data_IF_027017074875
#
_entry.id   IF_027017074875
#
_cell.length_a   1.000
_cell.length_b   1.000
_cell.length_c   1.000
_cell.angle_alpha   90.00
_cell.angle_beta   90.00
_cell.angle_gamma   90.00
#
_symmetry.space_group_name_H-M   'P 1'
#
loop_
_entity.id
_entity.type
_entity.pdbx_description
1 polymer ?
#
# COMPACT_ATOMS: atom_id res chain seq x y z
N UNK A 1 14.21 10.81 14.61
CA UNK A 1 14.16 10.70 12.87
C UNK A 1 15.40 10.73 12.21
N UNK A 2 15.92 11.73 12.09
CA UNK A 2 17.69 12.36 11.44
C UNK A 2 18.19 11.41 10.82
N UNK A 3 18.34 10.44 12.17
CA UNK A 3 19.22 9.18 12.06
C UNK A 3 18.90 8.02 10.87
N UNK A 4 17.13 8.20 11.18
CA UNK A 4 17.19 6.79 9.79
C UNK A 4 17.01 7.29 8.60
N UNK A 5 16.30 8.47 8.76
CA UNK A 5 16.43 9.39 7.03
C UNK A 5 17.82 9.14 6.89
N UNK A 6 19.37 9.77 7.52
CA UNK A 6 20.72 9.57 7.20
C UNK A 6 21.05 7.65 6.57
N UNK A 7 20.48 7.11 7.86
CA UNK A 7 20.32 5.27 7.54
C UNK A 7 19.61 4.59 6.23
N UNK A 8 18.81 5.62 5.27
CA UNK A 8 17.79 5.63 4.42
C UNK A 8 16.92 4.44 5.04
N UNK A 9 16.63 4.59 5.88
CA UNK A 9 15.07 3.53 6.80
C UNK A 9 13.98 4.43 6.50
N UNK A 10 14.23 5.56 6.13
CA UNK A 10 13.09 6.41 6.21
C UNK A 10 12.62 6.80 5.00
N UNK A 11 11.64 6.51 4.32
CA UNK A 11 10.92 7.43 2.49
C UNK A 11 12.08 8.05 2.14
N UNK A 12 12.99 6.54 1.59
CA UNK A 12 14.37 6.77 0.74
C UNK A 12 14.07 6.76 -0.37
N UNK A 13 13.34 6.48 -1.01
CA UNK A 13 13.36 6.37 -2.39
C UNK A 13 12.35 7.04 -3.03
N UNK A 14 11.85 8.30 -2.51
CA UNK A 14 10.84 9.45 -3.10
C UNK A 14 11.58 10.01 -4.64
N UNK A 15 10.89 10.25 -4.73
CA UNK A 15 11.40 11.31 -6.37
C UNK A 15 11.10 12.46 -6.31
N UNK A 16 12.17 13.55 -6.17
CA UNK A 16 12.07 14.91 -5.98
C UNK A 16 11.60 15.27 -7.03
N UNK A 17 10.79 16.57 -6.89
CA UNK A 17 10.17 17.04 -8.17
C UNK A 17 10.25 18.42 -8.01
N UNK A 18 10.37 19.47 -8.83
CA UNK A 18 10.80 20.68 -8.92
C UNK A 18 10.52 21.45 -10.30
N UNK A 19 10.45 22.76 -10.37
CA UNK A 19 10.05 23.25 -11.58
C UNK A 19 8.97 22.83 -12.48
N UNK A 20 8.55 22.68 -13.26
CA UNK A 20 7.84 22.50 -14.26
C UNK A 20 6.70 21.05 -13.93
N UNK A 21 7.36 20.28 -13.24
CA UNK A 21 6.73 19.49 -12.65
C UNK A 21 5.69 19.77 -11.34
N UNK A 22 6.12 20.76 -10.88
CA UNK A 22 5.45 21.03 -9.50
C UNK A 22 3.94 21.95 -10.16
N UNK A 23 4.16 22.84 -11.15
CA UNK A 23 3.02 23.17 -12.37
C UNK A 23 1.94 21.79 -12.23
N UNK A 24 3.06 21.11 -13.12
CA UNK A 24 1.87 19.95 -13.77
C UNK A 24 1.34 19.30 -12.76
N UNK A 25 1.96 18.75 -11.45
CA UNK A 25 1.27 18.35 -10.61
C UNK A 25 0.41 18.97 -9.82
N UNK A 26 0.06 20.10 -9.81
CA UNK A 26 -0.60 21.31 -9.27
C UNK A 26 -2.02 21.22 -10.12
N UNK A 27 -1.89 20.90 -11.32
CA UNK A 27 -2.92 20.89 -12.55
C UNK A 27 -3.66 19.62 -12.15
N UNK A 28 -3.23 18.69 -11.34
CA UNK A 28 -3.45 17.60 -11.60
C UNK A 28 -4.71 17.30 -10.05
N UNK A 29 -3.57 18.17 -9.11
CA UNK A 29 -4.75 18.41 -7.51
C UNK A 29 -5.95 19.18 -7.89
N UNK A 30 -5.76 20.06 -8.84
CA UNK A 30 -7.06 21.17 -9.27
C UNK A 30 -7.90 20.26 -9.81
N UNK A 31 -7.64 19.44 -10.59
CA UNK A 31 -8.39 18.39 -11.35
C UNK A 31 -9.26 17.08 -10.50
N UNK A 32 -8.70 16.67 -9.49
CA UNK A 32 -9.11 16.48 -8.93
C UNK A 32 -9.64 17.05 -7.20
N UNK A 33 -9.88 18.01 -7.30
CA UNK A 33 -10.74 19.16 -6.09
C UNK A 33 -9.96 19.21 -5.34
N UNK A 34 -8.69 19.38 -5.22
CA UNK A 34 -7.56 19.56 -4.34
C UNK A 34 -6.88 20.93 -4.69
N UNK A 35 -6.87 21.90 -3.75
CA UNK A 35 -6.34 23.35 -3.95
C UNK A 35 -4.48 22.87 -4.35
N UNK A 36 -4.46 23.69 -5.63
CA UNK A 36 -2.63 23.39 -5.21
C UNK A 36 -1.66 23.66 -4.36
N UNK A 37 -0.49 23.07 -4.16
CA UNK A 37 0.23 23.44 -3.39
C UNK A 37 1.23 24.64 -3.72
N UNK A 38 1.58 24.96 -2.58
CA UNK A 38 2.37 26.68 -2.56
C UNK A 38 3.73 25.60 -2.52
N UNK A 39 4.46 25.15 -2.54
CA UNK A 39 5.36 24.39 -2.49
C UNK A 39 6.41 24.05 -3.80
N UNK A 40 7.11 24.61 -3.94
CA UNK A 40 7.90 24.68 -5.12
C UNK A 40 9.21 23.78 -5.30
N UNK A 41 9.27 22.86 -4.45
CA UNK A 41 10.03 21.48 -4.43
C UNK A 41 9.29 20.42 -3.54
N UNK A 42 9.36 19.23 -3.49
CA UNK A 42 8.59 18.29 -2.86
C UNK A 42 9.56 17.07 -3.40
N UNK A 43 8.93 15.86 -2.44
CA UNK A 43 9.03 14.47 -3.21
C UNK A 43 8.19 13.66 -3.47
N UNK A 44 7.75 12.67 -4.60
CA UNK A 44 6.75 11.91 -3.95
C UNK A 44 7.04 10.64 -4.34
N UNK A 45 5.96 9.28 -3.92
CA UNK A 45 6.07 8.39 -4.09
C UNK A 45 5.42 7.42 -5.38
N UNK A 46 5.57 6.29 -5.25
CA UNK A 46 4.91 5.51 -6.08
C UNK A 46 3.42 6.19 -6.95
N UNK A 47 2.76 5.97 -5.81
CA UNK A 47 1.07 6.46 -6.08
C UNK A 47 1.67 8.21 -6.43
N UNK A 48 2.14 9.16 -6.43
CA UNK A 48 2.17 10.25 -6.24
C UNK A 48 2.31 10.71 -5.07
N UNK A 49 1.95 10.47 -4.29
CA UNK A 49 1.83 11.07 -2.64
C UNK A 49 3.40 11.74 -2.50
N UNK A 50 2.76 12.59 -1.74
CA UNK A 50 3.94 13.47 -1.01
C UNK A 50 3.56 13.75 0.48
N UNK A 51 5.27 13.52 1.45
CA UNK A 51 4.66 13.43 3.03
C UNK A 51 4.71 15.30 3.07
N UNK A 52 5.55 15.67 2.28
CA UNK A 52 5.61 17.72 2.57
C UNK A 52 4.15 18.33 1.86
N UNK A 53 3.69 17.80 0.70
CA UNK A 53 2.09 18.34 0.61
C UNK A 53 1.00 17.68 1.76
N UNK A 54 1.02 16.48 2.03
CA UNK A 54 0.67 16.66 2.99
C UNK A 54 0.72 16.62 4.31
N UNK A 55 1.73 17.18 5.01
CA UNK A 55 2.04 18.57 5.77
C UNK A 55 1.39 19.44 5.30
N UNK A 56 1.86 20.25 4.68
CA UNK A 56 1.21 21.66 4.21
C UNK A 56 -0.41 21.71 4.22
N UNK A 57 -0.93 20.37 3.54
CA UNK A 57 -2.80 20.57 4.43
C UNK A 57 -3.19 19.92 4.91
N UNK A 58 -2.42 19.38 6.12
CA UNK A 58 -2.55 19.13 7.24
C UNK A 58 -3.48 17.23 6.74
N UNK A 59 -3.62 16.74 6.16
CA UNK A 59 -4.02 15.46 5.50
C UNK A 59 -3.24 14.75 5.02
N UNK A 60 -3.34 13.20 5.42
CA UNK A 60 -2.23 12.26 5.71
C UNK A 60 -2.83 12.18 3.69
N UNK A 61 -3.97 11.59 3.80
CA UNK A 61 -4.59 10.97 2.30
C UNK A 61 -4.97 12.03 1.99
N UNK A 62 -4.42 12.86 1.22
CA UNK A 62 -5.12 13.80 0.49
C UNK A 62 -5.55 13.56 -0.65
N UNK A 63 -4.89 12.66 -1.92
CA UNK A 63 -5.00 12.05 -2.68
C UNK A 63 -6.17 11.01 -2.55
N UNK A 64 -6.70 10.76 -1.64
CA UNK A 64 -8.29 10.15 -1.64
C UNK A 64 -9.29 11.25 -1.27
N UNK A 65 -10.17 11.51 -2.19
CA UNK A 65 -11.72 11.92 -1.94
C UNK A 65 -12.49 11.09 -0.87
N UNK A 66 -12.55 11.34 0.62
CA UNK A 66 -13.01 10.35 1.51
C UNK A 66 -12.40 8.97 1.21
N UNK A 67 -13.04 7.86 2.24
CA UNK A 67 -12.16 6.90 1.93
C UNK A 67 -12.54 5.44 0.96
N UNK A 68 -13.57 6.22 0.01
CA UNK A 68 -13.73 5.66 -1.21
C UNK A 68 -12.84 5.87 -2.52
N UNK A 69 -12.77 6.89 -2.78
CA UNK A 69 -12.18 7.38 -4.09
C UNK A 69 -11.17 8.26 -3.63
N UNK A 70 -9.85 6.95 -4.12
CA UNK A 70 -8.81 7.06 -4.02
C UNK A 70 -8.23 7.55 -5.65
N UNK A 71 -7.37 8.57 -5.68
CA UNK A 71 -6.88 8.64 -6.98
C UNK A 71 -4.97 8.89 -6.88
N UNK A 72 -4.73 8.68 -8.20
CA UNK A 72 -3.07 9.13 -7.94
C UNK A 72 -2.42 10.06 -8.97
N UNK A 73 -1.20 10.21 -9.24
CA UNK A 73 -0.46 11.37 -9.57
C UNK A 73 0.53 10.58 -10.50
N UNK A 74 0.83 10.32 -11.88
CA UNK A 74 1.78 10.16 -12.56
C UNK A 74 2.57 11.06 -13.43
N UNK A 75 3.58 11.71 -12.63
CA UNK A 75 4.00 12.71 -13.55
C UNK A 75 5.66 12.41 -14.23
N UNK A 76 5.75 11.11 -13.71
CA UNK A 76 7.48 10.79 -14.14
C UNK A 76 7.46 9.17 -14.31
N UNK A 77 8.03 8.35 -15.06
CA UNK A 77 8.15 7.56 -15.29
C UNK A 77 9.07 6.85 -14.32
N UNK A 78 9.98 7.77 -13.64
CA UNK A 78 10.69 7.54 -12.23
C UNK A 78 10.07 6.40 -11.22
N UNK A 79 8.40 7.04 -11.15
CA UNK A 79 7.37 6.28 -10.24
C UNK A 79 7.22 4.42 -10.34
N UNK A 80 7.98 4.05 -11.28
CA UNK A 80 7.57 2.77 -11.81
C UNK A 80 8.58 1.84 -10.65
N UNK A 81 8.74 1.04 -10.10
CA UNK A 81 9.00 0.05 -8.86
C UNK A 81 8.97 0.94 -7.64
N UNK A 82 8.36 2.17 -7.38
CA UNK A 82 8.48 2.80 -6.26
C UNK A 82 7.56 2.47 -5.33
N UNK A 83 8.01 2.36 -4.04
CA UNK A 83 7.10 2.20 -2.86
C UNK A 83 6.09 2.97 -2.86
N UNK A 84 4.69 2.71 -2.00
CA UNK A 84 3.63 3.21 -1.98
C UNK A 84 3.90 3.18 -0.49
N UNK A 85 3.72 4.79 0.00
CA UNK A 85 3.91 4.29 1.26
C UNK A 85 3.22 4.73 2.37
N UNK A 86 1.99 5.14 1.98
CA UNK A 86 0.87 5.65 2.49
C UNK A 86 0.06 4.91 1.40
N UNK A 87 -0.38 3.70 1.32
CA UNK A 87 -1.37 2.58 0.68
C UNK A 87 -2.62 3.13 1.87
N UNK A 88 -3.87 3.26 0.89
CA UNK A 88 -5.35 3.31 1.66
C UNK A 88 -5.72 1.85 2.03
N UNK A 89 -5.43 1.09 0.50
CA UNK A 89 -5.64 -0.46 0.26
C UNK A 89 -4.15 -1.36 0.15
N UNK A 90 -3.84 -2.60 0.92
CA UNK A 90 -3.07 -3.01 0.96
C UNK A 90 -2.57 -3.41 -0.78
N UNK A 91 -3.80 -3.67 -1.54
CA UNK A 91 -3.47 -3.84 -2.76
C UNK A 91 -2.99 -2.81 -3.96
N UNK A 92 -3.14 -1.83 -3.49
CA UNK A 92 -2.43 0.35 -4.37
C UNK A 92 -1.28 -0.41 -4.51
N UNK A 93 -0.16 -1.02 -3.98
CA UNK A 93 1.33 -1.02 -4.42
C UNK A 93 1.04 -2.10 -5.53
N UNK A 94 0.19 -3.23 -5.51
CA UNK A 94 0.17 -3.86 -6.92
C UNK A 94 -0.49 -3.61 -8.08
N UNK A 95 -1.51 -2.59 -7.74
CA UNK A 95 -2.55 -1.47 -8.69
C UNK A 95 -1.02 -0.64 -9.84
N UNK A 96 -0.16 -0.22 -8.71
CA UNK A 96 0.64 0.76 -9.42
C UNK A 96 1.71 -0.24 -10.27
N UNK A 97 1.90 -1.36 -9.88
CA UNK A 97 3.32 -2.06 -10.63
C UNK A 97 2.15 -2.83 -11.61
N UNK A 98 1.14 -3.06 -11.89
CA UNK A 98 0.18 -3.36 -12.87
C UNK A 98 0.16 -2.35 -14.31
N UNK A 99 -0.38 -0.84 -13.40
CA UNK A 99 -0.01 0.29 -14.07
C UNK A 99 1.34 0.60 -15.02
N UNK A 100 2.10 0.71 -14.82
CA UNK A 100 3.51 0.49 -14.94
C UNK A 100 3.73 -0.59 -15.78
N UNK A 101 3.03 -1.81 -15.90
CA UNK A 101 3.54 -3.08 -16.53
C UNK A 101 2.90 -3.09 -17.76
N UNK A 102 1.37 -2.72 -18.10
CA UNK A 102 0.54 -2.37 -18.87
C UNK A 102 0.74 -0.78 -19.95
N UNK A 103 1.06 0.14 -18.94
CA UNK A 103 1.15 1.23 -19.81
C UNK A 103 2.69 1.77 -19.93
N UNK A 104 3.14 0.57 -19.45
CA UNK A 104 5.10 2.12 -19.10
C UNK A 104 5.36 2.79 -19.69
N UNK A 105 5.29 2.14 -20.83
CA UNK A 105 6.12 2.95 -23.12
C UNK A 105 5.12 3.93 -22.70
N UNK A 106 3.76 3.89 -22.70
CA UNK A 106 3.24 5.46 -23.04
C UNK A 106 3.35 6.40 -21.40
N UNK A 107 3.45 5.76 -20.62
CA UNK A 107 3.49 6.81 -19.69
C UNK A 107 4.91 7.27 -19.51
N UNK A 108 6.07 6.85 -20.22
CA UNK A 108 7.13 7.30 -20.45
C UNK A 108 7.33 8.39 -21.55
N UNK A 109 6.28 8.55 -22.45
CA UNK A 109 5.83 9.28 -23.60
C UNK A 109 5.57 10.28 -23.19
N UNK A 110 4.08 10.40 -22.23
CA UNK A 110 2.95 10.97 -21.86
C UNK A 110 3.60 11.97 -20.89
N UNK A 111 4.44 11.39 -19.90
CA UNK A 111 4.73 12.54 -18.82
C UNK A 111 6.17 12.90 -19.23
N UNK A 112 6.46 13.28 -20.19
CA UNK A 112 7.84 14.26 -20.87
C UNK A 112 7.32 15.87 -21.06
N UNK A 113 6.15 15.89 -20.96
CA UNK A 113 5.29 16.90 -21.41
C UNK A 113 3.62 17.43 -20.56
N UNK A 114 3.37 16.22 -19.87
CA UNK A 114 2.16 16.05 -19.40
C UNK A 114 2.20 15.43 -18.32
N UNK A 115 0.97 14.81 -17.34
CA UNK A 115 0.69 14.64 -16.16
C UNK A 115 -0.41 13.11 -16.44
N UNK A 116 -0.38 12.42 -15.65
CA UNK A 116 -1.74 11.62 -15.90
C UNK A 116 -2.14 11.32 -14.34
N UNK A 117 -3.42 11.70 -14.27
CA UNK A 117 -4.55 11.48 -12.80
C UNK A 117 -5.07 9.73 -13.00
N UNK A 118 -4.79 9.14 -12.09
CA UNK A 118 -5.17 7.96 -12.00
C UNK A 118 -6.40 7.91 -11.27
N UNK A 119 -7.46 7.19 -11.64
CA UNK A 119 -8.64 7.39 -10.95
C UNK A 119 -9.04 5.75 -10.56
N UNK A 120 -9.06 5.29 -9.02
CA UNK A 120 -9.09 4.22 -8.70
C UNK A 120 -10.86 3.56 -8.52
N UNK A 121 -11.41 3.43 -9.98
CA UNK A 121 -12.94 3.16 -9.92
C UNK A 121 -13.18 1.65 -8.80
N UNK A 122 -13.93 1.84 -7.61
CA UNK A 122 -14.14 0.35 -7.43
C UNK A 122 -15.47 0.02 -7.41
N UNK A 123 -16.45 1.12 -7.86
CA UNK A 123 -17.93 0.80 -7.91
C UNK A 123 -18.79 1.56 -6.78
N UNK A 124 -18.21 2.27 -5.97
CA UNK A 124 -18.48 2.81 -5.13
C UNK A 124 -18.18 4.41 -4.95
N UNK A 125 -19.13 4.83 -5.08
CA UNK A 125 -19.59 6.45 -4.59
C UNK A 125 -18.62 7.08 -3.31
N UNK A 126 -19.54 6.31 -2.89
CA UNK A 126 -19.35 6.59 -0.86
C UNK A 126 -19.60 5.39 -0.07
N UNK A 127 -19.07 5.16 1.01
CA UNK A 127 -18.63 4.18 2.21
C UNK A 127 -20.38 4.72 3.01
N UNK A 128 -20.95 3.92 2.98
CA UNK A 128 -22.19 4.32 4.17
C UNK A 128 -22.22 3.26 5.12
N UNK A 129 -22.04 1.87 4.41
CA UNK A 129 -21.71 1.44 6.11
C UNK A 129 -20.56 0.10 5.81
N UNK A 130 -20.14 -0.50 6.90
CA UNK A 130 -18.92 -1.04 6.62
C UNK A 130 -19.04 -2.28 5.55
N UNK A 131 -20.13 -3.03 5.54
CA UNK A 131 -20.67 -3.92 4.66
C UNK A 131 -19.99 -3.42 3.28
N UNK A 132 -20.00 -2.34 3.12
CA UNK A 132 -19.69 -2.18 1.85
C UNK A 132 -18.66 -2.53 1.27
N UNK A 133 -18.01 -2.79 2.56
CA UNK A 133 -16.42 -2.91 1.83
C UNK A 133 -16.33 -4.66 1.17
N UNK A 134 -17.49 -5.31 1.20
CA UNK A 134 -17.38 -6.72 0.91
C UNK A 134 -18.14 -6.40 -0.82
N UNK A 135 -18.43 -5.60 -1.06
CA UNK A 135 -18.33 -5.09 -2.84
C UNK A 135 -17.52 -5.04 -3.60
N UNK A 136 -15.58 -4.69 -2.97
CA UNK A 136 -14.39 -4.83 -3.23
C UNK A 136 -14.23 -5.80 -4.58
N UNK A 137 -14.27 -6.29 -5.80
CA UNK A 137 -14.09 -7.54 -6.06
C UNK A 137 -13.19 -7.21 -7.65
N UNK A 138 -13.18 -6.02 -8.02
CA UNK A 138 -12.36 -5.50 -8.83
C UNK A 138 -12.41 -3.95 -8.90
N UNK A 139 -11.50 -3.06 -9.04
CA UNK A 139 -10.93 -1.89 -9.08
C UNK A 139 -10.95 -1.16 -10.87
N UNK A 140 -11.17 -0.75 -10.96
CA UNK A 140 -11.38 0.17 -12.78
C UNK A 140 -10.50 0.80 -12.76
N UNK A 141 -9.22 1.35 -12.82
CA UNK A 141 -8.45 2.04 -12.89
C UNK A 141 -8.36 2.86 -14.40
N UNK A 142 -8.77 4.10 -14.37
CA UNK A 142 -8.71 4.88 -15.16
C UNK A 142 -7.35 6.01 -15.09
N UNK A 143 -7.38 6.57 -16.90
CA UNK A 143 -6.68 7.46 -16.41
C UNK A 143 -6.94 8.62 -17.40
N UNK A 144 -6.76 10.07 -16.74
CA UNK A 144 -7.27 11.24 -17.00
C UNK A 144 -5.70 12.01 -17.72
N UNK A 145 -5.53 12.80 -18.84
CA UNK A 145 -4.92 13.55 -19.06
C UNK A 145 -4.73 14.91 -18.76
N UNK A 146 -4.29 15.44 -18.12
CA UNK A 146 -4.17 16.94 -18.10
C UNK A 146 -4.39 17.53 -19.00
N UNK A 147 -5.35 18.69 -18.85
CA UNK A 147 -5.33 19.83 -19.98
C UNK A 147 -5.86 18.80 -21.57
N UNK A 148 -6.63 17.85 -21.53
CA UNK A 148 -7.33 16.97 -22.08
C UNK A 148 -6.37 16.75 -23.33
N UNK A 149 -5.58 16.37 -23.34
CA UNK A 149 -4.63 16.01 -24.61
C UNK A 149 -4.89 15.39 -25.65
N UNK A 150 -5.17 14.04 -24.79
CA UNK A 150 -6.08 13.45 -26.21
C UNK A 150 -7.22 14.28 -26.73
N UNK A 151 -8.26 14.89 -26.50
CA UNK A 151 -9.29 15.60 -26.71
C UNK A 151 -8.33 16.32 -27.83
N UNK A 152 -7.25 17.21 -27.29
CA UNK A 152 -6.61 17.92 -28.10
C UNK A 152 -5.77 17.48 -29.70
N UNK A 153 -5.45 15.93 -29.29
CA UNK A 153 -5.01 15.64 -29.97
C UNK A 153 -6.49 14.85 -31.56
N UNK A 154 -7.07 14.86 -31.02
CA UNK A 154 -8.25 14.53 -31.94
C UNK A 154 -8.81 15.77 -32.59
N UNK A 155 -8.66 16.94 -31.71
CA UNK A 155 -9.04 17.91 -32.60
C UNK A 155 -8.13 18.77 -33.51
N UNK A 156 -6.66 18.02 -33.16
CA UNK A 156 -5.50 18.73 -34.69
C UNK A 156 -5.73 17.28 -35.69
N UNK A 157 -5.74 15.97 -35.23
CA UNK A 157 -5.99 14.88 -36.37
C UNK A 157 -7.05 15.72 -37.65
N UNK A 158 -8.57 15.84 -36.91
CA UNK A 158 -9.40 16.62 -37.39
C UNK A 158 -9.10 17.87 -38.00
N UNK A 159 -8.19 18.87 -38.06
CA UNK A 159 -7.77 19.99 -38.92
C UNK A 159 -6.76 19.36 -40.03
N UNK A 160 -6.14 17.85 -39.87
CA UNK A 160 -5.23 17.63 -40.93
C UNK A 160 -6.45 16.92 -41.49
N UNK A 161 -7.22 16.33 -41.53
CA UNK A 161 -8.36 15.74 -42.18
C UNK A 161 -8.43 16.58 -43.31
N UNK A 162 -9.23 17.59 -42.34
CA UNK A 162 -9.88 19.10 -42.76
C UNK A 162 -8.59 19.88 -44.29
N UNK A 163 -7.21 19.42 -43.30
CA UNK A 163 -6.01 20.09 -44.81
C UNK A 163 -6.33 19.32 -45.41
N UNK A 164 -6.02 17.94 -45.54
CA UNK A 164 -5.58 17.10 -47.01
C UNK A 164 -7.19 16.75 -47.69
N UNK A 165 -8.03 17.25 -47.26
CA UNK A 165 -9.23 17.46 -47.98
C UNK A 165 -9.70 18.39 -49.21
N UNK A 166 -10.11 18.43 -50.23
CA UNK A 166 -10.23 19.16 -51.01
C UNK A 166 -8.94 20.32 -51.64
N UNK A 167 -8.86 21.28 -52.31
CA UNK A 167 -8.22 22.27 -51.70
C UNK A 167 -7.92 23.28 -50.64
N UNK A 168 -7.93 22.76 -49.65
CA UNK A 168 -7.83 23.27 -48.51
C UNK A 168 -6.54 23.88 -47.78
N UNK A 169 -5.51 22.96 -48.15
CA UNK A 169 -4.28 22.50 -48.62
C UNK A 169 -3.68 24.59 -48.55
N UNK A 170 -4.61 25.14 -49.47
CA UNK A 170 -4.16 26.62 -49.91
C UNK A 170 -4.95 27.46 -49.09
N UNK A 171 -5.88 27.39 -47.95
CA UNK A 171 -6.66 28.17 -46.47
C UNK A 171 -5.59 28.74 -45.76
N UNK A 172 -4.95 29.93 -45.81
CA UNK A 172 -4.12 30.58 -44.92
C UNK A 172 -4.44 30.44 -43.32
N UNK A 173 -6.38 30.55 -43.37
CA UNK A 173 -6.32 30.21 -41.81
C UNK A 173 -6.65 28.82 -41.60
N UNK A 174 -6.15 27.90 -42.22
CA UNK A 174 -6.40 26.44 -41.66
C UNK A 174 -5.31 26.39 -41.04
N UNK A 175 -3.61 27.13 -41.82
CA UNK A 175 -2.57 26.89 -41.99
C UNK A 175 -2.70 27.32 -40.39
N UNK A 176 -3.12 28.74 -39.81
CA UNK A 176 -2.90 29.29 -38.59
C UNK A 176 -3.26 28.63 -37.64
N UNK A 177 -4.51 28.05 -37.60
CA UNK A 177 -5.28 27.15 -36.68
C UNK A 177 -4.45 25.58 -36.47
N UNK A 178 -3.69 24.91 -37.36
CA UNK A 178 -2.86 23.99 -37.55
C UNK A 178 -1.54 24.68 -36.84
N UNK A 179 -1.02 25.43 -36.84
CA UNK A 179 0.66 26.34 -36.62
C UNK A 179 -0.35 26.42 -34.72
N UNK A 180 -1.00 27.31 -34.38
CA UNK A 180 -1.22 27.41 -33.09
C UNK A 180 -1.29 26.57 -32.14
N UNK A 181 -2.62 25.31 -32.70
CA UNK A 181 -2.29 23.70 -32.14
C UNK A 181 -1.03 23.31 -31.58
N UNK A 182 0.23 23.75 -33.17
CA UNK A 182 1.38 23.00 -32.79
C UNK A 182 2.19 23.57 -31.87
N UNK A 183 2.01 24.97 -32.05
CA UNK A 183 2.81 25.95 -30.84
C UNK A 183 2.22 25.46 -29.28
N UNK A 184 0.79 25.11 -28.55
CA UNK A 184 0.22 25.18 -28.14
C UNK A 184 0.58 23.84 -27.43
N UNK A 185 0.32 22.96 -27.80
CA UNK A 185 0.53 21.23 -27.24
C UNK A 185 1.75 20.53 -28.21
N UNK A 186 2.12 20.79 -28.88
CA UNK A 186 3.55 20.06 -29.64
C UNK A 186 2.77 19.69 -31.11
N UNK A 187 3.29 18.70 -31.52
CA UNK A 187 3.28 17.39 -32.92
C UNK A 187 2.27 16.16 -31.93
N UNK A 188 1.15 15.95 -32.14
CA UNK A 188 0.55 14.94 -31.38
C UNK A 188 0.23 13.99 -32.00
N UNK A 189 0.42 13.84 -33.85
CA UNK A 189 -0.26 13.75 -34.74
C UNK A 189 0.83 11.80 -34.73
N UNK A 190 1.34 11.56 -33.91
CA UNK A 190 2.20 9.97 -33.82
C UNK A 190 2.44 9.55 -32.42
N UNK A 191 1.55 10.52 -31.83
CA UNK A 191 2.03 10.04 -30.43
C UNK A 191 0.20 9.25 -29.73
N UNK A 192 1.17 7.89 -28.94
CA UNK A 192 0.15 6.79 -28.40
C UNK A 192 -0.15 7.64 -27.40
N UNK A 193 -1.56 8.63 -27.36
CA UNK A 193 -2.06 9.07 -25.66
C UNK A 193 -2.81 8.01 -24.83
N UNK A 194 -3.73 6.57 -25.69
CA UNK A 194 -4.57 6.14 -25.35
C UNK A 194 -4.26 5.21 -24.34
N UNK A 195 -4.77 5.53 -23.32
CA UNK A 195 -4.55 4.69 -22.13
C UNK A 195 -5.46 3.68 -21.31
N UNK A 196 -5.74 2.53 -22.00
CA UNK A 196 -6.79 1.51 -22.10
C UNK A 196 -7.09 1.61 -20.35
N UNK A 197 -8.36 1.86 -20.18
CA UNK A 197 -9.01 1.30 -18.29
C UNK A 197 -7.99 -0.37 -18.10
N UNK A 198 -7.80 -0.33 -17.00
CA UNK A 198 -6.77 -1.75 -16.38
C UNK A 198 -8.16 -1.95 -15.16
N UNK A 199 -8.51 -3.24 -15.28
CA UNK A 199 -9.52 -4.25 -14.43
C UNK A 199 -8.65 -4.83 -13.35
N UNK A 200 -8.38 -4.86 -12.55
CA UNK A 200 -7.73 -5.03 -11.42
C UNK A 200 -8.32 -5.83 -10.62
N UNK A 201 -8.34 -7.43 -10.48
CA UNK A 201 -8.98 -8.11 -9.27
C UNK A 201 -8.45 -8.27 -8.04
N UNK A 202 -8.63 -8.32 -7.11
CA UNK A 202 -8.46 -8.55 -5.35
C UNK A 202 -9.33 -8.99 -4.62
N UNK A 203 -8.11 -10.10 -3.81
CA UNK A 203 -8.87 -11.41 -3.04
C UNK A 203 -8.95 -10.36 -1.58
N UNK A 204 -7.92 -11.00 -1.02
CA UNK A 204 -7.59 -10.68 0.45
C UNK A 204 -6.91 -9.35 0.96
N UNK A 205 -7.39 -8.55 1.66
CA UNK A 205 -7.35 -7.40 2.05
C UNK A 205 -7.36 -6.41 2.96
N UNK A 206 -6.38 -5.56 3.27
CA UNK A 206 -6.98 -4.45 4.32
C UNK A 206 -6.86 -3.18 3.67
N UNK A 207 -7.99 -2.69 4.28
CA UNK A 207 -7.91 -1.25 4.02
C UNK A 207 -8.18 -0.40 5.53
N UNK A 208 -7.82 0.75 5.47
CA UNK A 208 -8.10 2.02 6.41
C UNK A 208 -9.51 2.53 6.47
N UNK A 209 -10.40 2.40 5.28
CA UNK A 209 -11.26 2.43 5.38
C UNK A 209 -12.38 2.17 6.92
N UNK A 210 -13.22 2.80 7.81
CA UNK A 210 -14.05 2.20 9.05
C UNK A 210 -12.85 1.79 10.09
N UNK A 211 -11.70 3.02 9.71
CA UNK A 211 -11.00 2.76 10.93
C UNK A 211 -9.60 1.69 11.14
N UNK A 212 -9.85 0.74 9.73
CA UNK A 212 -9.06 -0.39 9.42
C UNK A 212 -10.14 -1.74 10.00
N UNK A 213 -10.48 -2.55 8.52
CA UNK A 213 -10.36 -3.83 8.13
C UNK A 213 -10.00 -4.26 7.24
N UNK A 214 -9.68 -5.65 8.14
CA UNK A 214 -9.01 -6.56 7.06
C UNK A 214 -10.29 -7.84 6.75
N UNK A 215 -10.29 -7.39 4.99
CA UNK A 215 -11.24 -8.96 4.42
C UNK A 215 -10.36 -9.95 4.12
N UNK A 216 -10.48 -10.85 4.38
CA UNK A 216 -10.28 -12.85 4.23
C UNK A 216 -10.96 -13.20 3.20
N UNK A 217 -10.31 -13.19 2.15
CA UNK A 217 -11.94 -14.20 1.37
C UNK A 217 -10.48 -15.19 0.54
N UNK A 218 -10.82 -16.51 0.23
CA UNK A 218 -10.63 -17.52 -0.29
C UNK A 218 -11.46 -18.64 -0.33
N UNK A 219 -10.70 -19.58 -1.43
CA UNK A 219 -11.53 -20.16 -2.03
C UNK A 219 -12.04 -21.82 -1.46
N UNK A 220 -10.90 -21.73 -0.12
CA UNK A 220 -11.05 -22.61 0.56
C UNK A 220 -11.92 -22.53 1.97
N UNK A 221 -12.42 -21.11 1.94
CA UNK A 221 -13.26 -20.98 2.92
C UNK A 221 -14.78 -21.19 2.90
N UNK A 222 -15.44 -21.67 3.69
CA UNK A 222 -16.72 -21.15 3.70
C UNK A 222 -17.23 -20.23 3.44
N UNK A 223 -17.31 -19.25 4.23
CA UNK A 223 -17.47 -17.64 4.24
C UNK A 223 -16.47 -16.82 4.66
N UNK A 224 -16.12 -15.78 3.96
CA UNK A 224 -15.68 -14.75 4.44
C UNK A 224 -15.44 -13.97 5.60
N UNK A 225 -14.03 -13.48 6.33
CA UNK A 225 -14.03 -13.24 7.82
C UNK A 225 -13.28 -11.81 7.30
N UNK A 226 -14.15 -10.80 8.05
CA UNK A 226 -14.28 -10.16 8.42
C UNK A 226 -13.26 -9.30 9.67
N UNK A 227 -12.57 -8.67 9.29
CA UNK A 227 -11.36 -8.07 11.07
C UNK A 227 -11.22 -6.69 11.15
N UNK A 228 -12.06 -6.23 12.43
CA UNK A 228 -12.15 -4.90 12.36
C UNK A 228 -11.31 -4.22 13.51
N UNK A 229 -10.40 -3.56 12.76
CA UNK A 229 -9.57 -2.55 13.80
C UNK A 229 -10.32 -1.59 14.94
N UNK A 230 -11.50 -1.12 14.67
CA UNK A 230 -12.18 -0.31 15.77
C UNK A 230 -13.72 -0.27 16.03
N UNK A 231 -14.26 -0.57 17.40
CA UNK A 231 -14.50 -1.61 17.87
C UNK A 231 -16.02 -0.87 17.50
N UNK A 232 -16.26 0.73 17.50
CA UNK A 232 -17.21 1.17 17.00
C UNK A 232 -17.81 0.80 15.60
N UNK A 233 -17.46 0.70 14.64
CA UNK A 233 -17.40 -0.01 13.43
C UNK A 233 -18.13 -1.22 13.43
N UNK A 234 -16.97 -1.84 14.22
CA UNK A 234 -17.27 -3.53 14.32
C UNK A 234 -18.55 -3.53 15.23
N UNK A 235 -19.16 -3.04 15.96
CA UNK A 235 -20.78 -2.86 16.84
C UNK A 235 -21.60 -2.72 15.79
N UNK A 236 -21.78 -1.73 14.64
CA UNK A 236 -21.89 -1.32 14.00
C UNK A 236 -22.32 -2.59 12.52
N UNK A 237 -21.30 -3.33 12.01
CA UNK A 237 -21.46 -4.24 11.35
C UNK A 237 -21.92 -5.52 11.81
N UNK A 238 -21.83 -5.91 12.65
CA UNK A 238 -22.40 -7.48 13.85
C UNK A 238 -24.06 -7.05 13.77
N UNK A 239 -24.79 -5.72 13.72
CA UNK A 239 -26.09 -5.55 13.72
C UNK A 239 -26.62 -5.95 12.50
N UNK A 240 -25.91 -6.32 11.27
CA UNK A 240 -26.59 -6.66 10.02
C UNK A 240 -26.47 -8.26 10.50
N UNK A 241 -27.98 -8.16 10.14
CA UNK A 241 -28.51 -10.20 10.35
C UNK A 241 -28.52 -11.06 8.92
N UNK A 242 -28.17 -9.86 7.68
CA UNK A 242 -28.30 -10.82 6.35
C UNK A 242 -26.90 -11.48 6.36
N UNK A 243 -25.93 -10.69 6.64
CA UNK A 243 -24.43 -11.32 6.23
C UNK A 243 -24.20 -12.86 6.64
N UNK A 244 -24.10 -13.80 5.75
CA UNK A 244 -23.36 -15.00 6.77
C UNK A 244 -22.13 -15.08 6.88
N UNK A 245 -21.10 -13.85 6.48
CA UNK A 245 -19.92 -14.05 7.14
C UNK A 245 -19.42 -13.96 8.48
N UNK A 246 -18.24 -14.42 8.90
CA UNK A 246 -17.60 -14.21 10.11
C UNK A 246 -17.46 -12.52 10.40
N UNK A 247 -18.03 -11.99 11.47
CA UNK A 247 -17.37 -10.75 11.33
C UNK A 247 -16.48 -10.47 13.19
N UNK A 248 -15.40 -10.10 12.93
CA UNK A 248 -14.47 -10.21 14.36
C UNK A 248 -14.17 -8.94 14.86
N UNK A 249 -13.64 -8.98 16.04
CA UNK A 249 -12.82 -7.46 16.00
C UNK A 249 -11.12 -8.27 16.74
N UNK A 250 -10.17 -7.16 16.62
CA UNK A 250 -8.95 -7.66 16.31
C UNK A 250 -8.28 -8.34 17.31
N UNK A 251 -9.16 -7.62 18.89
CA UNK A 251 -8.82 -8.35 20.48
C UNK A 251 -9.83 -9.09 20.36
N UNK A 252 -10.96 -9.95 19.92
CA UNK A 252 -11.32 -10.98 20.36
C UNK A 252 -10.96 -12.41 19.96
N UNK A 253 -10.41 -12.93 21.25
CA UNK A 253 -9.69 -14.38 21.06
C UNK A 253 -10.06 -15.31 20.25
N UNK A 254 -11.93 -15.57 19.84
CA UNK A 254 -12.11 -16.68 19.03
C UNK A 254 -11.43 -16.35 17.83
N UNK A 255 -10.98 -14.99 17.33
CA UNK A 255 -10.44 -14.80 16.30
C UNK A 255 -9.15 -15.93 15.60
N UNK A 256 -8.46 -15.92 16.51
CA UNK A 256 -6.97 -16.51 16.74
C UNK A 256 -7.82 -18.18 16.47
N UNK A 257 -8.45 -18.67 16.69
CA UNK A 257 -8.89 -20.10 16.95
C UNK A 257 -9.83 -19.74 15.57
N UNK A 258 -10.53 -19.25 15.25
CA UNK A 258 -10.88 -19.32 13.58
C UNK A 258 -10.22 -19.49 12.78
N UNK A 259 -9.04 -18.40 12.74
CA UNK A 259 -7.95 -18.25 11.94
C UNK A 259 -7.26 -19.02 11.46
N UNK A 260 -6.85 -20.08 12.68
CA UNK A 260 -6.00 -21.73 12.85
C UNK A 260 -7.23 -23.18 12.30
N UNK A 261 -8.55 -22.76 12.50
CA UNK A 261 -9.51 -23.50 12.04
C UNK A 261 -9.42 -23.90 10.69
N UNK A 262 -9.18 -22.51 9.97
CA UNK A 262 -8.94 -22.47 8.15
C UNK A 262 -7.79 -22.44 7.57
N UNK A 263 -6.68 -22.78 8.62
CA UNK A 263 -5.84 -23.10 8.24
C UNK A 263 -4.71 -21.98 7.47
N UNK A 264 -5.34 -20.09 7.77
CA UNK A 264 -5.11 -18.81 7.59
C UNK A 264 -3.53 -18.62 8.45
N UNK A 265 -3.65 -19.45 9.21
CA UNK A 265 -2.22 -19.11 10.48
C UNK A 265 -1.50 -20.39 10.99
N UNK A 266 -0.51 -20.60 10.36
CA UNK A 266 0.18 -21.76 11.12
C UNK A 266 1.16 -21.40 11.95
N UNK A 267 1.70 -21.90 13.41
CA UNK A 267 2.67 -21.71 14.25
C UNK A 267 3.61 -22.91 13.90
N UNK A 268 4.97 -23.18 12.86
CA UNK A 268 5.69 -24.11 12.67
C UNK A 268 7.22 -24.17 14.10
N UNK A 269 6.82 -24.14 15.44
CA UNK A 269 7.12 -23.80 16.12
C UNK A 269 8.99 -24.66 16.46
N UNK A 270 8.79 -25.79 15.78
CA UNK A 270 9.79 -26.50 15.63
C UNK A 270 10.90 -25.51 14.81
N UNK A 271 10.66 -25.13 13.58
CA UNK A 271 11.42 -24.38 12.63
C UNK A 271 11.60 -23.14 13.28
N UNK A 272 10.69 -22.55 14.42
CA UNK A 272 10.93 -20.84 14.47
C UNK A 272 12.26 -21.02 15.92
N UNK A 273 12.40 -22.58 16.79
CA UNK A 273 13.85 -22.81 17.46
C UNK A 273 15.21 -22.06 17.15
N UNK A 274 15.24 -22.84 15.63
CA UNK A 274 16.47 -22.84 14.34
C UNK A 274 16.81 -21.62 14.48
N UNK A 275 15.71 -20.44 14.37
CA UNK A 275 16.56 -19.02 13.88
C UNK A 275 17.28 -18.14 14.38
N UNK A 276 17.81 -17.37 14.03
CA UNK A 276 18.41 -16.38 14.68
C UNK A 276 17.61 -15.59 15.02
N UNK A 277 16.43 -15.36 15.00
CA UNK A 277 15.55 -14.54 15.47
C UNK A 277 15.12 -14.73 17.32
N UNK A 278 14.87 -16.53 17.07
CA UNK A 278 14.18 -17.04 18.10
C UNK A 278 15.75 -16.81 19.58
N UNK A 279 17.19 -17.24 18.96
CA UNK A 279 18.06 -17.08 19.60
C UNK A 279 18.17 -15.38 20.15
N UNK A 280 18.01 -14.66 19.40
CA UNK A 280 18.46 -13.14 19.94
C UNK A 280 16.86 -12.96 21.27
N UNK A 281 15.57 -13.28 20.90
CA UNK A 281 14.52 -13.59 21.51
C UNK A 281 14.56 -13.63 23.00
N UNK A 282 15.31 -15.10 23.16
CA UNK A 282 15.51 -15.92 24.05
C UNK A 282 16.73 -15.18 25.08
N UNK A 283 17.82 -14.59 24.18
CA UNK A 283 18.93 -13.95 24.96
C UNK A 283 18.25 -12.98 25.66
N UNK A 284 17.64 -12.36 25.02
CA UNK A 284 17.00 -10.58 25.64
C UNK A 284 15.91 -11.39 26.55
N UNK A 285 15.11 -12.27 26.61
CA UNK A 285 14.28 -12.59 27.61
C UNK A 285 14.83 -12.95 29.44
N UNK A 286 15.97 -13.99 28.90
CA UNK A 286 17.08 -14.58 29.93
C UNK A 286 17.54 -13.26 30.16
N UNK A 287 18.10 -12.03 29.32
CA UNK A 287 19.02 -10.88 30.33
C UNK A 287 17.86 -10.06 31.39
N UNK A 288 16.81 -10.53 30.98
CA UNK A 288 15.60 -9.75 31.88
C UNK A 288 15.80 -10.16 33.09
N UNK A 289 16.60 -11.55 33.54
CA UNK A 289 16.32 -12.11 34.55
C UNK A 289 17.50 -12.80 35.39
N UNK A 290 18.54 -11.71 34.53
CA UNK A 290 20.10 -11.51 35.09
C UNK A 290 19.78 -10.66 36.43
N UNK A 291 19.87 -10.97 37.60
CA UNK A 291 20.70 -9.94 38.82
C UNK A 291 21.60 -10.20 38.98
N UNK A 292 22.16 -8.95 39.63
CA UNK A 292 23.66 -9.17 40.57
C UNK A 292 25.04 -10.23 39.62
N UNK A 293 25.21 -9.48 38.49
CA UNK A 293 26.10 -10.65 37.28
C UNK A 293 27.38 -9.67 38.08
N UNK A 294 28.54 -10.80 38.47
CA UNK A 294 29.77 -10.84 37.99
C UNK A 294 30.45 -10.77 36.90
N UNK A 295 29.94 -10.48 35.90
CA UNK A 295 30.44 -10.16 34.38
C UNK A 295 29.20 -9.66 33.96
N UNK A 296 29.90 -8.59 33.18
CA UNK A 296 29.26 -7.99 32.11
C UNK A 296 27.80 -8.48 31.65
N UNK A 297 26.85 -8.06 30.91
CA UNK A 297 25.43 -8.79 30.47
C UNK A 297 26.44 -9.35 29.22
N UNK A 298 26.76 -8.44 28.19
CA UNK A 298 27.07 -8.80 27.12
C UNK A 298 27.78 -9.79 26.58
N UNK A 299 29.12 -10.03 27.59
CA UNK A 299 29.76 -11.31 27.68
C UNK A 299 28.77 -12.25 28.07
N UNK A 300 28.23 -12.56 29.08
CA UNK A 300 27.41 -13.63 29.65
C UNK A 300 26.22 -14.14 28.79
N UNK A 301 25.79 -12.95 27.65
CA UNK A 301 25.07 -13.57 26.36
C UNK A 301 25.72 -14.14 25.13
N UNK A 302 27.58 -13.96 25.25
CA UNK A 302 27.74 -13.96 24.03
C UNK A 302 28.34 -15.39 24.14
N UNK A 303 29.24 -15.71 25.80
CA UNK A 303 29.88 -16.93 25.86
C UNK A 303 28.63 -18.17 26.09
N UNK A 304 29.19 -19.64 25.43
CA UNK A 304 28.00 -20.19 25.99
C UNK A 304 28.54 -20.71 27.44
N UNK A 305 29.65 -21.10 27.80
CA UNK A 305 29.56 -21.45 29.33
C UNK A 305 29.13 -20.44 30.00
N UNK A 306 29.60 -19.45 30.24
CA UNK A 306 28.49 -18.09 30.74
C UNK A 306 27.33 -18.27 30.96
N UNK A 307 26.77 -18.08 29.29
CA UNK A 307 25.40 -18.60 29.08
C UNK A 307 24.64 -19.54 29.99
N UNK A 308 25.27 -20.74 29.65
CA UNK A 308 24.72 -21.91 30.30
C UNK A 308 25.28 -21.91 32.09
N UNK A 309 25.85 -21.03 32.76
CA UNK A 309 26.19 -20.51 34.33
C UNK A 309 25.24 -20.18 34.78
N UNK A 310 25.21 -19.26 34.09
CA UNK A 310 24.11 -17.74 34.53
C UNK A 310 22.64 -18.70 34.49
N UNK A 311 22.05 -19.57 33.43
CA UNK A 311 20.85 -19.97 32.94
C UNK A 311 20.56 -20.92 34.31
N UNK A 312 22.03 -21.52 34.19
CA UNK A 312 21.70 -23.06 36.02
C UNK A 312 21.36 -22.18 37.58
N UNK A 313 21.50 -20.84 37.32
CA UNK A 313 21.43 -20.37 38.67
C UNK A 313 19.94 -19.56 38.53
N UNK A 314 19.07 -19.77 37.49
CA UNK A 314 17.52 -19.24 37.56
C UNK A 314 17.00 -19.68 38.35
N UNK A 315 15.77 -19.51 38.70
CA UNK A 315 14.59 -20.58 39.35
C UNK A 315 14.17 -21.38 38.63
N UNK A 316 12.95 -22.18 38.78
CA UNK A 316 12.62 -23.05 37.85
C UNK A 316 11.65 -22.29 37.00
N UNK A 317 10.89 -21.23 37.90
CA UNK A 317 9.51 -20.33 37.32
C UNK A 317 10.38 -19.39 36.12
N UNK A 318 11.48 -19.28 36.41
CA UNK A 318 12.31 -18.14 34.98
C UNK A 318 12.69 -18.91 34.00
N UNK A 319 13.54 -20.74 34.23
CA UNK A 319 13.89 -21.43 33.59
C UNK A 319 12.80 -21.95 32.56
N UNK A 320 11.94 -21.96 32.84
CA UNK A 320 10.32 -22.29 32.11
C UNK A 320 10.21 -21.12 31.05
N UNK A 321 10.18 -20.31 31.45
CA UNK A 321 10.19 -18.70 30.61
C UNK A 321 10.92 -18.94 29.59
N UNK A 322 12.60 -19.02 29.69
CA UNK A 322 13.82 -19.24 29.02
C UNK A 322 13.35 -19.85 28.29
N UNK A 323 12.79 -21.45 28.38
CA UNK A 323 13.16 -22.31 27.61
C UNK A 323 12.02 -23.15 27.32
N UNK A 324 10.47 -22.35 27.64
CA UNK A 324 9.33 -22.62 27.71
C UNK A 324 9.26 -23.73 26.50
N UNK A 325 9.50 -22.80 24.96
CA UNK A 325 9.15 -23.37 23.53
C UNK A 325 10.10 -24.67 23.24
N UNK A 326 11.01 -24.52 23.77
CA UNK A 326 11.98 -26.12 23.43
C UNK A 326 11.47 -26.73 24.57
N UNK A 327 10.80 -26.47 26.17
CA UNK A 327 10.51 -27.67 26.89
C UNK A 327 9.13 -28.04 26.01
N UNK A 328 8.38 -27.07 25.43
CA UNK A 328 6.91 -27.48 24.88
C UNK A 328 7.43 -28.59 23.44
N UNK A 329 8.46 -28.52 22.64
CA UNK A 329 8.82 -29.54 21.68
C UNK A 329 9.41 -30.69 22.36
N UNK A 330 10.31 -30.67 23.08
CA UNK A 330 10.94 -32.13 23.90
C UNK A 330 9.37 -32.85 24.04
N UNK A 331 8.65 -31.91 24.75
CA UNK A 331 7.42 -32.80 25.69
C UNK A 331 6.59 -33.36 24.41
N UNK A 332 6.11 -32.67 23.56
CA UNK A 332 5.59 -32.82 22.11
C UNK A 332 6.16 -34.28 21.35
N UNK A 333 7.49 -34.22 21.50
CA UNK A 333 8.03 -35.29 20.70
C UNK A 333 7.39 -36.65 21.78
N UNK A 334 7.74 -36.83 22.55
CA UNK A 334 7.35 -37.97 23.90
C UNK A 334 6.15 -38.58 23.95
N UNK A 335 5.10 -37.77 23.62
CA UNK A 335 3.36 -37.54 23.59
C UNK A 335 2.44 -36.16 23.15
N UNK A 336 1.58 -36.40 22.04
CA UNK A 336 0.99 -35.59 21.64
C UNK A 336 -0.26 -35.28 22.72
N UNK A 337 -0.13 -35.51 23.73
CA UNK A 337 -1.40 -34.86 24.58
C UNK A 337 -1.05 -34.30 25.85
N UNK A 338 -0.11 -33.21 25.29
CA UNK A 338 0.46 -32.05 26.72
C UNK A 338 0.11 -30.59 26.17
N UNK A 339 -0.43 -30.28 26.44
CA UNK A 339 -0.82 -29.21 26.11
C UNK A 339 0.22 -27.64 26.46
N UNK A 340 -0.44 -26.38 26.24
CA UNK A 340 0.33 -25.30 26.55
C UNK A 340 0.63 -25.27 27.70
N UNK A 341 -0.93 -25.27 28.57
CA UNK A 341 -0.96 -25.31 29.71
C UNK A 341 -0.58 -25.92 31.31
N UNK A 342 0.26 -27.22 30.40
CA UNK A 342 1.15 -28.06 31.24
C UNK A 342 2.16 -27.87 30.95
N UNK A 343 2.59 -26.74 30.61
CA UNK A 343 4.52 -26.26 31.21
C UNK A 343 4.28 -25.15 32.32
#
# INVERSE_FOLDING_TARGET
MQKLKAANLYLSELIPISGKLVERYNLCLEKLGIKPTKLTEFSIDGIGWSPEVAEEKKQLNYLSNGEANQHGIIISPLQKGKPVYTPFHTFDREMMKEVFKTHGSKINDITRDCAICVDFDQGIDVFIEPMDILRYDTVTIKFDLINNLDEKQKEQLQLIEKFNSDNNFIDEQLHGELLESAKKYGDLRNRDLLLEPIKFSTDSFYTKAFGGVYLLRGEDFISDILVFEDDTWYKEAIKNTIYEGYMFHISQPELMDKLRSHDIIEAHLSVEVTTPRYQRIKKALFARFLENTEHPIKAILDDTMLFKSYLNKLDVAHLKKVNGLEMYLERLERSNEYKVEDL
#
